data_IF_846610321942
#
_entry.id   IF_846610321942
#
_cell.length_a   1.000
_cell.length_b   1.000
_cell.length_c   1.000
_cell.angle_alpha   90.00
_cell.angle_beta   90.00
_cell.angle_gamma   90.00
#
_symmetry.space_group_name_H-M   'P 1'
#
loop_
_entity.id
_entity.type
_entity.pdbx_description
1 polymer ?
#
# COMPACT_ATOMS: atom_id res chain seq x y z
N UNK A 1 7.43 27.88 -53.77
CA UNK A 1 6.55 28.67 -53.47
C UNK A 1 5.30 27.67 -53.05
N UNK A 2 5.15 26.69 -52.19
CA UNK A 2 4.04 25.53 -51.64
C UNK A 2 2.61 26.70 -51.29
N UNK A 3 2.05 26.23 -51.66
CA UNK A 3 0.35 26.80 -51.18
C UNK A 3 0.01 25.88 -50.01
N UNK A 4 0.08 26.41 -49.10
CA UNK A 4 -0.32 25.09 -47.93
C UNK A 4 -1.59 25.68 -47.71
N UNK A 5 -2.50 24.46 -47.61
CA UNK A 5 -4.05 24.22 -48.23
C UNK A 5 -4.15 24.92 -46.60
N UNK A 6 -5.32 26.10 -46.66
CA UNK A 6 -6.34 26.50 -46.11
C UNK A 6 -7.46 25.66 -45.68
N UNK A 7 -7.15 24.82 -44.69
CA UNK A 7 -8.33 23.63 -44.31
C UNK A 7 -9.51 24.92 -43.63
N UNK A 8 -10.75 24.84 -44.06
CA UNK A 8 -11.93 25.88 -43.73
C UNK A 8 -11.73 25.30 -42.48
N UNK A 9 -12.09 26.59 -41.76
CA UNK A 9 -12.61 26.29 -40.08
C UNK A 9 -13.94 25.80 -39.66
N UNK A 10 -13.86 25.03 -39.21
CA UNK A 10 -14.87 24.10 -38.95
C UNK A 10 -15.24 24.81 -37.11
N UNK A 11 -16.30 24.96 -36.82
CA UNK A 11 -16.69 25.54 -35.75
C UNK A 11 -16.75 24.72 -34.92
N UNK A 12 -17.14 23.35 -35.16
CA UNK A 12 -18.06 22.14 -34.52
C UNK A 12 -16.58 21.23 -34.21
N UNK A 13 -15.67 21.32 -35.24
CA UNK A 13 -14.64 20.53 -34.94
C UNK A 13 -13.51 20.93 -33.48
N UNK A 14 -13.96 22.40 -33.76
CA UNK A 14 -12.92 23.19 -32.56
C UNK A 14 -13.47 22.85 -31.45
N UNK A 15 -14.87 22.81 -31.27
CA UNK A 15 -15.71 22.78 -29.99
C UNK A 15 -15.80 21.10 -29.90
N UNK A 16 -15.40 20.35 -30.73
CA UNK A 16 -14.84 18.88 -30.01
C UNK A 16 -13.91 18.65 -29.61
N UNK A 17 -12.90 18.96 -30.47
CA UNK A 17 -10.85 19.39 -29.30
C UNK A 17 -11.23 19.98 -28.49
N UNK A 18 -11.82 21.35 -28.20
CA UNK A 18 -11.89 22.00 -26.89
C UNK A 18 -12.28 20.73 -26.05
N UNK A 19 -13.25 20.19 -26.09
CA UNK A 19 -14.15 19.26 -25.11
C UNK A 19 -12.95 18.43 -24.92
N UNK A 20 -12.95 17.19 -26.15
CA UNK A 20 -11.55 16.24 -25.68
C UNK A 20 -10.37 16.37 -24.59
N UNK A 21 -9.63 17.77 -25.35
CA UNK A 21 -8.94 18.45 -23.99
C UNK A 21 -8.94 18.33 -23.06
N UNK A 22 -10.38 19.44 -22.45
CA UNK A 22 -10.89 19.03 -20.79
C UNK A 22 -11.08 17.86 -20.45
N UNK A 23 -11.68 17.21 -21.15
CA UNK A 23 -11.58 15.77 -20.71
C UNK A 23 -10.07 15.05 -20.51
N UNK A 24 -9.29 14.45 -21.01
CA UNK A 24 -7.52 14.93 -20.98
C UNK A 24 -7.32 15.56 -19.88
N UNK A 25 -7.62 16.65 -19.75
CA UNK A 25 -6.89 17.21 -18.70
C UNK A 25 -7.32 17.14 -17.21
N UNK A 26 -8.67 16.26 -17.55
CA UNK A 26 -9.33 15.90 -16.08
C UNK A 26 -8.66 14.13 -16.02
N UNK A 27 -8.56 13.49 -16.94
CA UNK A 27 -8.08 12.09 -16.97
C UNK A 27 -6.68 12.36 -16.47
N UNK A 28 -5.62 13.46 -16.78
CA UNK A 28 -4.28 13.47 -16.51
C UNK A 28 -4.44 13.60 -14.80
N UNK A 29 -5.40 14.51 -14.18
CA UNK A 29 -5.39 14.88 -12.69
C UNK A 29 -5.88 13.67 -12.33
N UNK A 30 -6.12 13.16 -12.88
CA UNK A 30 -6.88 12.20 -11.77
C UNK A 30 -5.83 10.73 -12.36
N UNK A 31 -5.45 10.57 -13.20
CA UNK A 31 -3.85 9.95 -13.22
C UNK A 31 -3.25 9.83 -12.41
N UNK A 32 -2.66 11.31 -12.36
CA UNK A 32 -1.78 11.66 -11.46
C UNK A 32 -1.72 11.76 -9.81
N UNK A 33 -3.12 11.76 -9.59
CA UNK A 33 -3.71 11.68 -8.24
C UNK A 33 -3.71 10.04 -8.51
N UNK A 34 -4.46 8.94 -8.85
CA UNK A 34 -4.00 7.36 -9.14
C UNK A 34 -2.45 7.10 -8.79
N UNK A 35 -1.15 7.77 -9.82
CA UNK A 35 -0.06 7.23 -10.12
C UNK A 35 0.46 7.41 -8.57
N UNK A 36 0.54 8.68 -7.52
CA UNK A 36 1.00 8.85 -6.35
C UNK A 36 0.13 8.10 -5.29
N UNK A 37 -0.99 7.99 -5.21
CA UNK A 37 -1.76 6.37 -4.04
C UNK A 37 -1.40 5.09 -5.07
N UNK A 38 -0.48 4.54 -3.98
CA UNK A 38 -0.76 2.68 -4.40
C UNK A 38 -1.68 2.26 -4.47
N UNK A 39 -2.94 2.79 -4.44
CA UNK A 39 -4.40 2.67 -4.74
C UNK A 39 -4.50 2.11 -6.24
N UNK A 40 -3.97 1.54 -6.28
CA UNK A 40 -3.97 0.44 -7.08
C UNK A 40 -6.15 -0.12 -7.52
N UNK A 41 -6.16 0.15 -8.70
CA UNK A 41 -7.80 -0.23 -8.80
C UNK A 41 -8.47 -0.90 -7.67
N UNK A 42 -9.07 -0.35 -6.77
CA UNK A 42 -8.72 -0.51 -5.74
C UNK A 42 -10.09 -1.36 -5.19
N UNK A 43 -9.36 -2.83 -5.37
CA UNK A 43 -10.61 -3.89 -4.86
C UNK A 43 -11.93 -3.64 -3.86
N UNK A 44 -12.30 -3.31 -4.33
CA UNK A 44 -14.00 -3.11 -3.42
C UNK A 44 -14.36 -4.33 -3.57
N UNK A 45 -14.59 -5.80 -3.77
CA UNK A 45 -14.96 -6.33 -3.51
C UNK A 45 -15.89 -7.10 -2.09
N UNK A 46 -14.70 -7.04 -1.09
CA UNK A 46 -14.84 -7.14 0.45
C UNK A 46 -16.07 -6.72 0.68
N UNK A 47 -15.86 -5.07 0.60
CA UNK A 47 -16.85 -4.39 0.93
C UNK A 47 -18.01 -3.99 0.28
N UNK A 48 -18.16 -4.44 -0.74
CA UNK A 48 -19.76 -4.79 -1.53
C UNK A 48 -20.17 -6.40 -0.99
N UNK A 49 -18.97 -7.12 -0.55
CA UNK A 49 -20.23 -8.16 -0.01
C UNK A 49 -20.47 -8.07 1.38
N UNK A 50 -19.69 -7.37 2.10
CA UNK A 50 -20.22 -6.97 3.52
C UNK A 50 -21.50 -6.08 3.65
N UNK A 51 -21.52 -5.46 2.62
CA UNK A 51 -22.89 -4.73 3.06
C UNK A 51 -23.69 -5.53 1.99
N UNK A 52 -23.53 -6.05 0.90
CA UNK A 52 -24.67 -6.74 0.05
C UNK A 52 -25.15 -8.14 1.64
N UNK A 53 -24.28 -8.53 2.11
CA UNK A 53 -24.49 -9.85 3.07
C UNK A 53 -25.47 -9.23 4.47
N UNK A 54 -25.66 -7.94 4.59
CA UNK A 54 -26.39 -7.02 5.37
C UNK A 54 -25.89 -7.80 6.83
N UNK A 55 -24.62 -8.38 7.50
CA UNK A 55 -23.91 -8.94 8.14
C UNK A 55 -24.09 -8.49 9.60
N UNK A 56 -25.19 -8.53 10.66
CA UNK A 56 -24.93 -7.83 11.94
C UNK A 56 -24.54 -8.14 12.99
N UNK A 57 -23.49 -7.53 13.21
CA UNK A 57 -22.45 -8.02 14.61
C UNK A 57 -22.42 -6.98 15.65
N UNK A 58 -22.89 -8.31 16.84
CA UNK A 58 -22.84 -7.47 18.24
C UNK A 58 -21.51 -6.58 18.91
N UNK A 59 -21.52 -5.87 19.28
CA UNK A 59 -20.54 -5.21 19.79
C UNK A 59 -19.36 -6.34 20.10
N UNK A 60 -19.75 -7.24 21.31
CA UNK A 60 -18.92 -7.98 21.34
C UNK A 60 -17.91 -8.88 20.81
N UNK A 61 -18.59 -9.07 19.72
CA UNK A 61 -18.33 -9.96 18.11
C UNK A 61 -17.09 -9.14 17.90
N UNK A 62 -17.52 -7.76 17.83
CA UNK A 62 -16.50 -6.76 17.06
C UNK A 62 -15.73 -6.80 17.62
N UNK A 63 -15.33 -6.38 18.96
CA UNK A 63 -14.10 -6.50 19.65
C UNK A 63 -13.67 -7.50 19.95
N UNK A 64 -14.10 -8.68 19.88
CA UNK A 64 -13.26 -10.03 19.72
C UNK A 64 -12.72 -9.82 18.32
N UNK A 65 -12.95 -9.73 17.32
CA UNK A 65 -12.19 -9.32 15.70
C UNK A 65 -11.76 -8.26 15.61
N UNK A 66 -11.67 -7.29 16.09
CA UNK A 66 -10.55 -6.13 16.81
C UNK A 66 -9.54 -6.62 17.75
N UNK A 67 -9.57 -7.96 18.08
CA UNK A 67 -8.50 -8.32 19.32
C UNK A 67 -8.49 -7.51 20.79
N UNK A 68 -9.74 -6.53 20.76
CA UNK A 68 -10.19 -6.03 22.23
C UNK A 68 -10.91 -6.95 23.03
N UNK A 69 -9.77 -7.89 24.30
CA UNK A 69 -10.61 -7.63 25.03
C UNK A 69 -11.41 -6.77 26.40
N UNK A 70 -12.11 -7.22 26.70
CA UNK A 70 -13.48 -7.04 28.19
C UNK A 70 -12.92 -6.31 29.34
N UNK A 71 -11.46 -7.35 29.45
CA UNK A 71 -10.97 -6.74 30.83
C UNK A 71 -10.34 -5.17 30.59
N UNK A 72 -9.62 -4.72 29.95
CA UNK A 72 -8.79 -3.75 29.81
C UNK A 72 -10.11 -2.69 29.52
N UNK A 73 -10.28 -1.79 30.66
CA UNK A 73 -10.27 -0.38 30.39
C UNK A 73 -9.61 0.69 29.04
N UNK A 74 -8.42 0.18 28.56
CA UNK A 74 -7.98 0.69 27.26
C UNK A 74 -8.50 0.35 26.09
N UNK A 75 -8.84 -0.81 25.99
CA UNK A 75 -9.86 -1.39 25.05
C UNK A 75 -10.88 -1.02 24.68
N UNK A 76 -11.72 -0.78 25.86
CA UNK A 76 -13.15 0.17 26.29
C UNK A 76 -12.66 1.43 25.49
N UNK A 77 -11.75 2.70 25.75
CA UNK A 77 -11.84 3.74 24.98
C UNK A 77 -11.87 3.39 23.57
N UNK A 78 -10.74 2.83 23.51
CA UNK A 78 -10.81 2.34 22.04
C UNK A 78 -11.54 1.85 21.19
N UNK A 79 -12.61 1.28 21.50
CA UNK A 79 -13.53 0.20 20.90
C UNK A 79 -14.28 1.97 21.03
N UNK A 80 -14.82 1.99 21.92
CA UNK A 80 -15.65 3.69 22.13
C UNK A 80 -15.20 4.55 21.00
N UNK A 81 -14.04 4.57 21.17
CA UNK A 81 -13.65 5.67 19.74
C UNK A 81 -13.80 5.26 18.34
N UNK A 82 -13.67 4.30 17.96
CA UNK A 82 -13.75 3.44 16.99
C UNK A 82 -15.43 3.75 16.73
N UNK A 83 -16.24 3.59 17.23
CA UNK A 83 -17.59 3.23 17.30
C UNK A 83 -18.04 4.97 17.50
N UNK A 84 -18.22 6.06 18.18
CA UNK A 84 -18.28 7.24 17.94
C UNK A 84 -17.50 7.93 16.50
N UNK A 85 -16.45 7.50 15.91
CA UNK A 85 -16.33 8.08 14.45
C UNK A 85 -16.83 7.30 13.80
N UNK A 86 -17.15 6.07 13.68
CA UNK A 86 -18.20 5.11 12.46
C UNK A 86 -19.75 5.86 12.57
N UNK A 87 -19.98 6.05 13.90
CA UNK A 87 -21.17 6.99 14.05
C UNK A 87 -21.60 8.33 13.50
N UNK A 88 -20.46 8.88 13.72
CA UNK A 88 -20.04 10.19 12.86
C UNK A 88 -20.34 10.27 12.05
N UNK A 89 -19.44 9.72 11.35
CA UNK A 89 -19.45 9.62 9.88
C UNK A 89 -20.89 8.77 9.28
N UNK A 90 -21.65 7.75 9.51
CA UNK A 90 -22.60 7.25 9.45
C UNK A 90 -23.70 8.35 9.40
N UNK A 91 -23.85 9.10 10.39
CA UNK A 91 -24.82 10.76 10.43
C UNK A 91 -24.47 11.78 9.45
N UNK A 92 -23.09 11.77 9.20
CA UNK A 92 -22.94 12.83 8.16
C UNK A 92 -22.89 12.14 6.79
N UNK A 93 -23.14 10.90 6.22
CA UNK A 93 -23.33 10.71 5.00
C UNK A 93 -24.78 10.54 4.42
N UNK A 94 -26.01 9.79 6.59
CA UNK A 94 -27.04 10.03 6.11
C UNK A 94 -27.38 11.56 5.71
N UNK A 95 -26.73 12.90 6.48
CA UNK A 95 -27.25 13.87 6.11
C UNK A 95 -27.01 14.45 4.87
N UNK A 96 -26.43 14.35 4.39
CA UNK A 96 -25.46 14.83 3.51
C UNK A 96 -26.35 14.16 2.09
N UNK A 97 -26.13 13.18 2.40
CA UNK A 97 -26.92 12.06 0.93
C UNK A 97 -28.19 11.54 0.74
N UNK A 98 -28.47 10.95 1.84
CA UNK A 98 -30.08 10.80 1.90
C UNK A 98 -29.97 9.58 1.01
N UNK A 99 -29.19 8.63 0.95
CA UNK A 99 -29.43 7.63 0.67
C UNK A 99 -30.45 6.49 1.17
N UNK A 100 -30.84 5.12 0.57
CA UNK A 100 -31.79 4.57 0.98
C UNK A 100 -30.73 3.25 1.57
N UNK A 101 -29.52 3.20 1.26
CA UNK A 101 -28.17 1.96 1.10
C UNK A 101 -27.09 2.55 1.19
N UNK A 102 -26.18 2.07 2.14
CA UNK A 102 -24.83 2.58 1.45
C UNK A 102 -24.32 2.22 0.07
N UNK A 103 -24.95 1.06 -0.40
CA UNK A 103 -24.46 0.53 -1.45
C UNK A 103 -24.86 1.35 -2.45
N UNK A 104 -25.86 2.17 -2.52
CA UNK A 104 -25.80 3.19 -3.81
C UNK A 104 -24.70 4.64 -4.17
N UNK A 105 -24.22 4.49 -3.09
CA UNK A 105 -22.85 5.48 -2.70
C UNK A 105 -21.54 4.24 -3.39
N UNK A 106 -20.59 5.37 -4.51
CA UNK A 106 -19.47 5.06 -4.59
C UNK A 106 -18.76 4.32 -3.91
N UNK A 107 -18.20 2.93 -4.07
CA UNK A 107 -17.78 2.04 -2.99
C UNK A 107 -16.42 2.37 -2.96
N UNK A 108 -15.88 3.12 -3.99
CA UNK A 108 -14.33 3.80 -4.09
C UNK A 108 -14.21 4.52 -2.75
N UNK A 109 -14.97 5.55 -2.53
CA UNK A 109 -15.85 6.66 -2.06
C UNK A 109 -15.32 5.93 -0.43
N UNK A 110 -16.60 5.45 -0.21
CA UNK A 110 -16.93 4.06 1.12
C UNK A 110 -15.66 3.35 1.70
N UNK A 111 -15.02 3.13 0.62
CA UNK A 111 -13.29 2.50 0.98
C UNK A 111 -11.84 3.77 1.74
N UNK A 112 -12.18 4.74 0.67
CA UNK A 112 -11.21 6.19 1.59
C UNK A 112 -11.91 6.73 2.57
N UNK A 113 -13.27 6.61 2.99
CA UNK A 113 -14.16 6.96 4.27
C UNK A 113 -13.57 5.93 5.41
N UNK A 114 -13.71 4.47 4.68
CA UNK A 114 -13.05 3.34 5.86
C UNK A 114 -11.31 3.40 6.14
N UNK A 115 -10.45 3.44 5.64
CA UNK A 115 -9.41 3.73 5.19
C UNK A 115 -8.94 5.35 6.52
N UNK A 116 -9.72 6.04 6.32
CA UNK A 116 -9.70 7.60 6.79
C UNK A 116 -9.42 7.06 8.47
N UNK A 117 -10.89 6.20 8.68
CA UNK A 117 -11.54 6.31 9.95
C UNK A 117 -10.56 5.03 10.75
N UNK A 118 -10.05 3.79 9.94
CA UNK A 118 -8.36 3.21 10.41
C UNK A 118 -7.31 3.44 10.49
N UNK A 119 -7.48 4.75 9.75
CA UNK A 119 -5.75 5.70 10.32
C UNK A 119 -5.64 6.34 11.60
N UNK A 120 -6.66 6.71 12.21
CA UNK A 120 -6.50 6.95 13.49
C UNK A 120 -6.61 5.69 14.35
N UNK A 121 -6.87 4.75 14.19
CA UNK A 121 -6.77 4.00 14.81
C UNK A 121 -5.34 2.39 14.26
N UNK A 122 -3.94 3.03 13.99
CA UNK A 122 -3.05 2.20 13.12
C UNK A 122 -2.71 1.13 13.77
N UNK A 123 -2.63 1.14 14.91
CA UNK A 123 -1.82 -0.22 15.20
C UNK A 123 -3.02 -1.53 15.73
N UNK A 124 -4.25 -1.14 15.75
CA UNK A 124 -5.54 -2.32 15.04
C UNK A 124 -5.51 -2.72 13.69
N UNK A 125 -5.40 -1.77 12.75
CA UNK A 125 -6.00 -2.10 11.30
C UNK A 125 -4.68 -2.20 10.71
N UNK A 126 -3.86 -1.73 11.10
CA UNK A 126 -2.67 -1.97 10.53
C UNK A 126 -1.89 -3.02 10.69
N UNK A 127 -1.24 -4.17 9.60
CA UNK A 127 0.09 -5.16 10.25
C UNK A 127 0.99 -5.20 9.62
N UNK A 128 2.24 -4.31 10.68
CA UNK A 128 3.56 -4.35 9.09
C UNK A 128 3.80 -5.67 8.53
N UNK A 129 3.99 -5.69 7.41
CA UNK A 129 4.58 -6.38 6.39
C UNK A 129 5.55 -6.53 5.67
N UNK A 130 6.70 -7.42 5.92
CA UNK A 130 8.07 -7.11 5.02
C UNK A 130 7.43 -7.24 3.53
N UNK A 131 8.33 -6.32 3.01
CA UNK A 131 8.27 -6.30 1.25
C UNK A 131 9.99 -6.29 0.98
N UNK A 132 9.39 -7.58 0.55
CA UNK A 132 11.29 -7.62 -0.57
C UNK A 132 11.32 -7.25 -1.65
N UNK A 133 12.21 -6.18 -1.92
CA UNK A 133 12.54 -5.29 -3.23
C UNK A 133 13.68 -5.88 -3.57
N UNK A 134 13.58 -6.33 -5.01
CA UNK A 134 14.93 -6.72 -5.14
C UNK A 134 15.45 -5.65 -6.49
N UNK A 135 16.26 -5.03 -6.04
CA UNK A 135 17.25 -4.30 -7.00
C UNK A 135 17.91 -4.85 -7.73
N UNK A 136 18.39 -4.78 -9.56
CA UNK A 136 19.24 -4.99 -9.75
C UNK A 136 20.26 -3.87 -9.59
N UNK A 137 21.91 -4.31 -9.34
CA UNK A 137 22.84 -3.18 -9.13
C UNK A 137 22.72 -2.00 -10.78
N UNK A 138 22.76 -1.31 -10.99
CA UNK A 138 23.13 -0.82 -12.57
C UNK A 138 24.12 -1.25 -13.17
N UNK A 139 24.41 -2.31 -14.09
CA UNK A 139 25.27 -3.21 -14.55
C UNK A 139 26.58 -1.32 -15.14
N UNK A 140 27.41 -1.51 -14.48
CA UNK A 140 28.54 -0.43 -15.04
C UNK A 140 29.09 -1.41 -16.35
N UNK A 141 28.44 -1.19 -17.23
CA UNK A 141 28.81 -0.75 -18.39
C UNK A 141 30.22 0.27 -18.75
N UNK A 142 31.42 -0.74 -17.80
CA UNK A 142 33.13 -0.30 -18.27
C UNK A 142 33.14 -0.20 -19.67
N UNK A 143 32.56 1.04 -20.84
CA UNK A 143 33.51 0.88 -21.60
C UNK A 143 34.56 0.66 -21.73
N UNK A 144 35.01 -0.67 -22.63
CA UNK A 144 36.08 -1.38 -22.44
C UNK A 144 37.00 0.33 -23.01
N UNK A 145 38.09 0.49 -22.31
CA UNK A 145 38.84 1.82 -22.97
C UNK A 145 39.91 0.61 -23.46
N UNK A 146 39.57 0.63 -25.23
CA UNK A 146 39.98 1.26 -26.26
C UNK A 146 39.44 2.44 -26.90
N UNK A 147 39.98 3.58 -26.26
CA UNK A 147 40.74 4.72 -27.40
C UNK A 147 40.82 5.95 -26.05
N UNK A 148 41.68 5.63 -25.48
CA UNK A 148 41.77 6.86 -24.47
C UNK A 148 42.72 8.33 -25.40
N UNK A 149 41.78 8.54 -26.52
CA UNK A 149 41.85 10.39 -26.81
C UNK A 149 40.41 10.46 -27.26
N UNK A 150 40.25 11.95 -26.70
CA UNK A 150 38.85 12.63 -27.54
C UNK A 150 37.98 13.05 -26.21
N UNK A 151 38.34 13.09 -24.76
CA UNK A 151 37.85 13.87 -23.79
C UNK A 151 38.55 14.92 -22.86
N UNK A 152 38.65 15.69 -23.56
CA UNK A 152 39.40 17.08 -23.18
C UNK A 152 38.56 18.25 -23.73
N UNK A 153 37.26 18.16 -23.63
CA UNK A 153 36.71 19.52 -24.20
C UNK A 153 35.12 19.35 -23.58
N UNK A 154 34.91 19.52 -22.09
CA UNK A 154 33.77 20.10 -21.16
C UNK A 154 33.46 19.67 -20.15
N UNK A 155 34.77 20.83 -20.01
CA UNK A 155 34.98 20.96 -18.08
C UNK A 155 34.35 22.56 -17.98
N UNK A 156 33.18 23.51 -18.43
CA UNK A 156 32.91 24.73 -17.50
C UNK A 156 31.30 24.53 -17.87
N UNK A 157 30.62 24.26 -16.47
CA UNK A 157 29.01 24.66 -16.25
C UNK A 157 27.89 23.85 -15.75
N UNK A 158 28.08 23.46 -14.49
CA UNK A 158 27.24 23.57 -13.54
C UNK A 158 27.39 23.55 -12.26
N UNK A 159 27.60 24.56 -11.18
CA UNK A 159 27.24 24.71 -10.04
C UNK A 159 26.06 23.73 -9.26
N UNK A 160 26.37 22.68 -8.82
CA UNK A 160 25.25 21.93 -7.58
C UNK A 160 26.47 20.98 -6.72
N UNK A 161 26.13 21.83 -5.85
CA UNK A 161 26.87 21.37 -4.40
C UNK A 161 25.35 20.13 -3.53
N UNK A 162 25.62 19.00 -4.06
CA UNK A 162 24.29 18.30 -3.01
C UNK A 162 24.83 18.27 -1.55
N UNK A 163 23.60 18.18 -0.99
CA UNK A 163 23.26 18.47 0.55
C UNK A 163 23.57 17.56 1.25
N UNK A 164 24.26 16.64 1.44
CA UNK A 164 24.92 15.51 2.15
C UNK A 164 25.54 16.28 3.65
N UNK A 165 25.17 17.07 4.36
CA UNK A 165 25.69 17.47 5.32
C UNK A 165 24.83 17.86 6.46
N UNK A 166 23.47 17.17 6.28
CA UNK A 166 22.87 16.82 7.52
C UNK A 166 22.08 16.40 7.93
N UNK A 167 22.36 15.35 8.63
CA UNK A 167 21.70 14.53 9.51
C UNK A 167 22.18 13.36 10.36
N UNK A 168 23.59 13.40 10.70
CA UNK A 168 24.05 12.98 11.71
C UNK A 168 23.12 13.18 13.22
N UNK A 169 22.85 12.25 13.79
CA UNK A 169 22.13 11.82 15.02
C UNK A 169 20.47 11.86 15.26
N UNK A 170 20.28 10.45 15.07
CA UNK A 170 19.55 9.85 16.29
C UNK A 170 19.09 8.16 16.06
N UNK A 171 19.77 7.67 16.73
CA UNK A 171 19.91 6.13 16.76
C UNK A 171 21.17 5.32 17.86
N UNK A 172 20.98 6.20 19.48
CA UNK A 172 21.46 5.13 19.84
C UNK A 172 20.35 5.05 21.19
N UNK A 173 19.87 4.40 21.25
CA UNK A 173 18.89 3.67 22.78
C UNK A 173 18.57 2.25 22.12
N UNK A 174 18.19 1.60 23.28
CA UNK A 174 17.97 -0.11 23.23
C UNK A 174 18.28 -1.08 22.74
N UNK A 175 19.60 -1.29 23.42
CA UNK A 175 20.08 -3.10 23.73
C UNK A 175 20.40 -2.92 25.24
N UNK A 176 19.70 -3.37 25.82
CA UNK A 176 19.74 -4.07 27.40
C UNK A 176 18.84 -4.33 27.87
N UNK A 177 18.44 -5.83 27.84
CA UNK A 177 18.16 -6.54 29.12
C UNK A 177 18.38 -8.30 28.69
N UNK A 178 18.27 -8.57 29.96
CA UNK A 178 18.36 -9.95 29.63
C UNK A 178 19.41 -11.24 28.93
N UNK A 179 20.72 -11.40 29.75
CA UNK A 179 21.48 -12.56 30.02
C UNK A 179 21.35 -12.80 31.09
N UNK A 180 20.79 -14.20 31.71
CA UNK A 180 20.90 -15.15 32.95
C UNK A 180 19.99 -15.63 32.96
N UNK A 181 19.54 -17.31 32.67
CA UNK A 181 19.49 -18.25 33.53
C UNK A 181 20.14 -19.14 32.38
N UNK A 182 20.85 -20.14 33.57
CA UNK A 182 21.61 -21.31 32.96
C UNK A 182 20.64 -22.44 33.62
N UNK A 183 20.38 -23.80 32.43
CA UNK A 183 20.65 -25.37 33.12
C UNK A 183 19.35 -26.09 32.73
N UNK A 184 18.96 -26.70 31.94
CA UNK A 184 19.23 -28.23 32.03
C UNK A 184 18.90 -28.95 30.55
N UNK A 185 19.62 -30.33 30.60
CA UNK A 185 20.15 -30.75 29.68
C UNK A 185 19.15 -31.77 29.56
N UNK A 186 18.73 -32.09 28.32
CA UNK A 186 17.74 -34.14 28.34
C UNK A 186 18.35 -33.94 26.56
N UNK A 187 18.79 -35.02 26.38
CA UNK A 187 18.84 -35.65 25.26
C UNK A 187 17.29 -36.32 24.68
N UNK A 188 18.13 -36.18 23.18
CA UNK A 188 17.15 -37.22 22.49
C UNK A 188 17.87 -37.95 21.06
N UNK A 189 18.55 -39.41 21.21
CA UNK A 189 18.60 -40.01 20.20
C UNK A 189 17.22 -40.43 19.05
N UNK A 190 16.92 -40.25 18.20
CA UNK A 190 17.04 -41.62 17.34
C UNK A 190 17.05 -41.25 15.77
N UNK A 191 17.57 -42.18 15.33
CA UNK A 191 17.31 -42.92 13.92
C UNK A 191 17.84 -42.52 12.32
N UNK A 192 19.13 -42.99 11.73
CA UNK A 192 19.60 -42.58 10.56
C UNK A 192 18.29 -43.08 9.79
N UNK A 193 18.47 -42.32 8.50
CA UNK A 193 18.22 -43.20 7.59
C UNK A 193 19.32 -43.04 6.17
N UNK A 194 20.38 -43.82 5.74
CA UNK A 194 21.04 -44.06 5.02
C UNK A 194 20.34 -44.61 3.52
N UNK A 195 20.36 -43.92 1.94
CA UNK A 195 20.44 -44.23 0.75
C UNK A 195 21.79 -43.72 0.50
N UNK A 196 22.89 -44.11 -0.06
CA UNK A 196 23.43 -44.29 -1.00
C UNK A 196 23.24 -44.54 -2.60
N UNK A 197 23.15 -43.25 -3.38
CA UNK A 197 22.70 -43.39 -4.87
C UNK A 197 24.01 -42.68 -5.51
N UNK A 198 24.96 -43.23 -5.92
CA UNK A 198 26.23 -42.60 -6.54
C UNK A 198 25.81 -42.96 -8.27
N UNK A 199 25.53 -42.12 -8.90
CA UNK A 199 25.98 -42.31 -10.80
C UNK A 199 26.27 -40.57 -11.10
N UNK A 200 27.35 -40.12 -11.68
CA UNK A 200 27.99 -39.14 -12.38
C UNK A 200 27.49 -38.76 -13.83
N UNK A 201 27.45 -37.07 -13.94
CA UNK A 201 27.82 -36.29 -15.01
C UNK A 201 27.14 -36.94 -16.73
N UNK A 202 27.38 -35.81 -17.41
CA UNK A 202 27.82 -34.87 -17.75
C UNK A 202 26.82 -33.35 -18.13
N UNK A 203 26.89 -31.95 -18.25
CA UNK A 203 26.79 -30.76 -18.91
C UNK A 203 25.54 -30.66 -19.97
N UNK A 204 24.62 -29.43 -19.11
CA UNK A 204 23.80 -28.90 -20.14
C UNK A 204 24.44 -27.78 -19.02
N UNK A 205 25.42 -26.85 -19.22
CA UNK A 205 25.43 -25.63 -19.10
C UNK A 205 24.04 -24.46 -19.26
N UNK A 206 23.47 -24.11 -18.82
CA UNK A 206 22.40 -23.14 -18.68
C UNK A 206 23.10 -22.50 -17.55
N UNK A 207 23.94 -21.38 -18.41
CA UNK A 207 24.28 -20.12 -17.56
C UNK A 207 23.34 -19.27 -17.09
N UNK A 208 23.02 -19.94 -15.91
CA UNK A 208 22.22 -19.13 -15.38
C UNK A 208 22.93 -17.93 -14.81
N UNK A 209 22.57 -16.56 -15.51
CA UNK A 209 23.35 -15.27 -15.50
C UNK A 209 22.45 -15.25 -13.30
N UNK A 210 23.49 -15.48 -12.62
CA UNK A 210 23.66 -15.44 -10.76
C UNK A 210 23.58 -13.73 -11.23
N UNK A 211 22.66 -12.93 -11.57
CA UNK A 211 22.90 -11.52 -11.67
C UNK A 211 22.71 -10.79 -10.28
N UNK A 212 23.70 -10.94 -9.52
CA UNK A 212 23.86 -10.15 -8.28
C UNK A 212 22.71 -9.00 -8.16
N UNK A 213 21.50 -9.42 -7.40
CA UNK A 213 20.49 -9.07 -6.70
C UNK A 213 20.81 -8.46 -5.55
N UNK A 214 20.62 -6.84 -4.81
CA UNK A 214 20.38 -6.69 -3.67
C UNK A 214 18.83 -6.89 -3.20
N UNK A 215 18.19 -7.53 -2.23
CA UNK A 215 17.56 -7.49 -1.70
C UNK A 215 17.34 -6.50 -0.48
N UNK A 216 16.77 -5.60 -0.66
CA UNK A 216 15.96 -4.51 -0.16
C UNK A 216 14.66 -4.63 1.23
N UNK A 217 14.70 -5.28 2.57
CA UNK A 217 13.56 -5.93 3.51
C UNK A 217 13.20 -4.27 3.32
N UNK A 218 11.96 -4.03 3.23
CA UNK A 218 10.98 -3.31 3.52
C UNK A 218 9.46 -3.33 4.33
N UNK A 219 9.31 -2.54 5.51
CA UNK A 219 7.92 -2.81 6.50
C UNK A 219 7.30 -1.63 5.54
N UNK A 220 5.74 -2.54 5.20
CA UNK A 220 5.03 -1.49 4.77
C UNK A 220 3.56 -2.20 5.59
N UNK A 221 3.07 -1.33 6.34
CA UNK A 221 1.57 -1.70 6.88
C UNK A 221 0.75 -1.79 6.01
N UNK A 222 0.18 -3.01 6.09
CA UNK A 222 -0.83 -3.16 5.61
C UNK A 222 -2.19 -3.44 5.96
N UNK A 223 -3.12 -3.23 5.23
CA UNK A 223 -4.62 -3.18 5.52
C UNK A 223 -5.27 -3.59 5.69
N UNK A 224 -5.37 -4.59 6.91
CA UNK A 224 -5.55 -6.07 7.05
C UNK A 224 -7.12 -6.35 7.35
N UNK A 225 -8.16 -5.38 7.74
CA UNK A 225 -9.27 -4.83 8.43
C UNK A 225 -10.22 -3.99 8.32
N UNK A 226 -10.33 -3.70 6.64
CA UNK A 226 -11.15 -2.58 5.98
C UNK A 226 -12.94 -2.62 6.12
N UNK A 227 -13.29 -4.32 6.49
CA UNK A 227 -14.29 -4.64 5.97
C UNK A 227 -15.21 -4.68 7.49
N UNK A 228 -14.27 -4.47 8.40
CA UNK A 228 -14.90 -3.81 9.83
C UNK A 228 -15.53 -2.71 10.29
N UNK A 229 -14.79 -2.54 9.78
CA UNK A 229 -15.35 -0.47 10.12
C UNK A 229 -16.37 -0.55 8.93
N UNK A 230 -16.27 -1.20 7.91
CA UNK A 230 -17.86 -0.87 6.80
C UNK A 230 -19.02 -1.25 7.09
N UNK A 231 -18.72 -2.56 8.07
CA UNK A 231 -19.79 -2.96 8.96
C UNK A 231 -20.63 -2.22 10.13
N UNK A 232 -19.56 -1.97 10.37
CA UNK A 232 -19.85 -0.82 12.05
C UNK A 232 -20.82 0.47 11.09
N UNK A 233 -19.90 0.93 9.98
CA UNK A 233 -20.61 1.98 9.11
C UNK A 233 -22.06 1.69 8.70
N UNK A 234 -22.32 0.66 8.02
CA UNK A 234 -23.77 0.10 7.62
C UNK A 234 -24.46 -0.44 8.68
N UNK A 235 -24.10 -0.88 9.85
CA UNK A 235 -24.82 -0.86 11.15
C UNK A 235 -25.35 0.57 11.42
N UNK A 236 -24.49 1.38 11.78
CA UNK A 236 -25.33 2.61 12.36
C UNK A 236 -25.91 3.52 10.91
N UNK A 237 -25.51 3.36 9.85
CA UNK A 237 -26.44 4.03 8.87
C UNK A 237 -27.85 3.28 9.14
N UNK A 238 -27.74 2.12 9.14
CA UNK A 238 -29.12 1.26 9.04
C UNK A 238 -29.93 1.64 10.26
N UNK A 239 -29.49 2.10 11.45
CA UNK A 239 -30.05 2.34 12.93
C UNK A 239 -30.38 3.61 12.97
N UNK A 240 -29.71 4.69 11.98
CA UNK A 240 -30.32 6.18 11.78
C UNK A 240 -31.62 5.84 11.08
N UNK A 241 -31.70 4.96 9.77
CA UNK A 241 -32.75 5.12 8.86
C UNK A 241 -34.09 4.49 9.72
N UNK A 242 -34.03 3.40 10.73
CA UNK A 242 -34.82 3.21 11.45
C UNK A 242 -35.41 4.18 13.09
N UNK A 243 -35.19 5.19 13.27
CA UNK A 243 -35.43 6.08 13.66
C UNK A 243 -35.94 7.19 12.79
#
# INVERSE_FOLDING_TARGET
MTISDLQPYDPFMDKAAKSQARLTKIMEKFQNFTANSDILSSDTTILYLVLKSNIILNDNQIRVLLGLGDENKVHDVIYCGILRDAKYAASKLFTLLNFSSLLEMPLTDLKQLCYEIALKYKAIFFVPVEAKIKIRPPQREFPSFQDTTQLSLLRSNSGFIPSSYLASNFRNLYNRATDAMSGTTYSSEFMSASYNSTRPYPQGYSEIEDAEYVEIIKFISKFNQMWIVAALLNREYQELKAN
#
